data_IF_487375111187
#
_entry.id   IF_487375111187
#
_cell.length_a   1.000
_cell.length_b   1.000
_cell.length_c   1.000
_cell.angle_alpha   90.00
_cell.angle_beta   90.00
_cell.angle_gamma   90.00
#
_symmetry.space_group_name_H-M   'P 1'
#
loop_
_entity.id
_entity.type
_entity.pdbx_description
1 polymer ?
#
# COMPACT_ATOMS: atom_id res chain seq x y z
N UNK A 1 1.11 -2.94 6.34
CA UNK A 1 -0.68 -3.39 6.66
C UNK A 1 -0.99 -4.54 5.06
N UNK A 2 -1.49 -5.31 5.33
CA UNK A 2 -2.06 -5.94 3.88
C UNK A 2 -3.48 -5.96 3.35
N UNK A 3 -3.59 -4.71 2.40
CA UNK A 3 -5.05 -5.18 2.26
C UNK A 3 -5.38 -5.90 0.78
N UNK A 4 -6.51 -6.80 1.10
CA UNK A 4 -7.24 -7.36 -0.05
C UNK A 4 -8.19 -6.93 -0.56
N UNK A 5 -7.96 -7.08 -1.71
CA UNK A 5 -9.53 -6.12 -2.27
C UNK A 5 -10.24 -7.54 -3.54
N UNK A 6 -11.44 -7.82 -3.08
CA UNK A 6 -12.22 -8.65 -3.72
C UNK A 6 -13.03 -7.74 -4.60
N UNK A 7 -13.09 -8.19 -5.92
CA UNK A 7 -14.33 -7.16 -6.68
C UNK A 7 -15.33 -8.67 -7.21
N UNK A 8 -16.49 -8.16 -6.51
CA UNK A 8 -17.66 -8.80 -7.49
C UNK A 8 -18.02 -8.10 -8.48
N UNK A 9 -17.29 -8.05 -10.04
CA UNK A 9 -17.49 -7.52 -11.64
C UNK A 9 -19.84 -8.00 -11.26
N UNK A 10 -19.95 -6.54 -11.08
CA UNK A 10 -21.34 -6.85 -10.88
C UNK A 10 -22.20 -7.07 -12.24
N UNK A 11 -21.81 -8.31 -12.68
CA UNK A 11 -22.60 -9.19 -13.71
C UNK A 11 -24.28 -8.89 -13.38
N UNK A 12 -25.14 -8.01 -13.61
CA UNK A 12 -26.43 -7.84 -13.29
C UNK A 12 -27.47 -8.87 -13.69
N UNK A 13 -26.87 -9.90 -15.01
CA UNK A 13 -27.66 -11.16 -15.30
C UNK A 13 -27.58 -12.37 -14.96
N UNK A 14 -26.51 -11.94 -13.87
CA UNK A 14 -26.26 -13.69 -13.68
C UNK A 14 -26.49 -14.10 -12.34
N UNK A 15 -27.12 -15.31 -11.60
CA UNK A 15 -27.84 -15.51 -10.00
C UNK A 15 -26.56 -15.33 -9.04
N UNK A 16 -27.03 -15.67 -7.98
CA UNK A 16 -26.17 -15.05 -6.76
C UNK A 16 -25.03 -16.04 -6.74
N UNK A 17 -25.11 -17.27 -6.83
CA UNK A 17 -25.27 -18.41 -7.05
C UNK A 17 -23.89 -18.75 -7.60
N UNK A 18 -23.85 -17.79 -8.74
CA UNK A 18 -22.92 -17.85 -9.97
C UNK A 18 -21.51 -16.62 -9.77
N UNK A 19 -22.29 -15.65 -8.85
CA UNK A 19 -21.18 -14.85 -8.91
C UNK A 19 -19.73 -15.11 -8.35
N UNK A 20 -19.06 -15.69 -9.00
CA UNK A 20 -17.38 -15.81 -8.65
C UNK A 20 -16.84 -15.01 -8.56
N UNK A 21 -17.02 -14.22 -6.77
CA UNK A 21 -15.90 -13.48 -6.41
C UNK A 21 -14.26 -13.86 -6.59
N UNK A 22 -13.27 -12.73 -7.33
CA UNK A 22 -12.42 -12.81 -7.92
C UNK A 22 -11.32 -12.17 -6.87
N UNK A 23 -10.04 -12.36 -6.58
CA UNK A 23 -9.19 -11.36 -5.62
C UNK A 23 -8.51 -10.48 -7.11
N UNK A 24 -8.72 -8.86 -6.39
CA UNK A 24 -8.37 -8.36 -7.62
C UNK A 24 -7.12 -7.76 -7.13
N UNK A 25 -6.99 -7.43 -5.65
CA UNK A 25 -5.98 -6.76 -5.02
C UNK A 25 -5.43 -7.64 -3.80
N UNK A 26 -4.29 -7.98 -4.19
CA UNK A 26 -3.34 -7.78 -2.32
C UNK A 26 -2.01 -7.76 -2.74
N UNK A 27 -2.44 -6.27 -1.60
CA UNK A 27 -0.89 -5.38 -1.43
C UNK A 27 -0.46 -5.52 -0.34
N UNK A 28 0.64 -4.63 -0.10
CA UNK A 28 0.98 -4.17 1.09
C UNK A 28 1.38 -2.59 1.17
N UNK A 29 0.59 -1.94 2.51
CA UNK A 29 1.17 -0.81 2.21
C UNK A 29 1.77 -0.63 3.38
N UNK A 30 3.16 0.39 3.35
CA UNK A 30 4.23 0.70 4.04
C UNK A 30 3.94 2.47 4.58
N UNK A 31 4.36 2.29 5.40
CA UNK A 31 3.97 4.01 5.46
C UNK A 31 5.22 4.56 6.85
N UNK A 32 6.02 5.86 6.76
CA UNK A 32 6.80 6.09 7.44
C UNK A 32 6.38 8.06 7.42
N UNK A 33 6.40 8.42 8.81
CA UNK A 33 5.94 9.51 8.89
C UNK A 33 6.93 10.31 9.69
N UNK A 34 6.80 11.44 9.43
CA UNK A 34 7.88 12.60 9.86
C UNK A 34 7.30 14.19 10.15
N UNK A 35 7.91 14.56 11.21
CA UNK A 35 7.02 16.08 11.34
C UNK A 35 7.85 17.13 11.43
N UNK A 36 8.13 18.04 10.88
CA UNK A 36 8.79 19.44 10.77
C UNK A 36 8.11 20.13 10.39
N UNK A 37 8.53 21.36 10.92
CA UNK A 37 8.38 22.69 10.33
C UNK A 37 6.78 22.84 10.66
N UNK A 38 6.32 22.35 10.89
CA UNK A 38 4.96 22.30 12.03
C UNK A 38 4.22 21.58 10.68
N UNK A 39 4.14 20.45 10.04
CA UNK A 39 4.15 19.88 8.80
C UNK A 39 4.42 18.83 9.16
N UNK A 40 3.26 17.76 9.00
CA UNK A 40 3.49 15.98 8.93
C UNK A 40 3.38 15.41 7.75
N UNK A 41 4.62 15.05 6.98
CA UNK A 41 5.28 14.44 6.22
C UNK A 41 5.02 13.15 6.40
N UNK A 42 4.52 12.23 5.22
CA UNK A 42 4.39 10.87 5.08
C UNK A 42 4.80 10.23 3.44
N UNK A 43 5.51 9.27 3.72
CA UNK A 43 5.99 8.71 2.82
C UNK A 43 5.17 7.44 2.57
N UNK A 44 4.28 7.05 1.52
CA UNK A 44 3.65 5.93 1.63
C UNK A 44 4.55 4.81 0.23
N UNK A 45 4.71 3.70 0.49
CA UNK A 45 4.99 2.57 -0.30
C UNK A 45 4.04 1.94 -0.33
N UNK A 46 3.16 0.85 -1.82
CA UNK A 46 2.54 0.10 -1.86
C UNK A 46 3.29 -0.94 -2.94
N UNK A 47 3.26 -2.25 -2.47
CA UNK A 47 4.09 -3.59 -3.78
C UNK A 47 2.85 -4.67 -3.43
N UNK A 48 2.85 -4.97 -4.24
CA UNK A 48 1.64 -6.44 -4.46
C UNK A 48 2.23 -7.42 -3.39
N UNK A 49 1.91 -8.22 -2.72
CA UNK A 49 2.25 -9.07 -1.38
C UNK A 49 3.21 -10.46 -2.35
N UNK A 50 2.52 -10.50 -3.69
CA UNK A 50 3.50 -11.78 -4.01
C UNK A 50 4.75 -11.12 -3.91
N UNK A 51 5.02 -9.88 -4.28
CA UNK A 51 6.97 -9.21 -4.81
C UNK A 51 6.86 -8.76 -3.57
N UNK A 52 6.24 -8.81 -2.66
CA UNK A 52 6.92 -7.95 -1.27
C UNK A 52 8.27 -8.45 -0.74
N UNK A 53 7.98 -9.76 -0.58
CA UNK A 53 8.49 -11.06 -0.24
C UNK A 53 10.74 -10.88 -0.66
N UNK A 54 10.32 -10.83 -1.67
CA UNK A 54 11.84 -10.25 -3.10
C UNK A 54 12.21 -8.72 -2.90
N UNK A 55 11.38 -8.30 -2.49
CA UNK A 55 11.22 -6.65 -2.50
C UNK A 55 11.68 -5.79 -1.24
N UNK A 56 11.22 -6.69 -0.15
CA UNK A 56 11.37 -6.34 1.53
C UNK A 56 12.69 -5.28 1.57
N UNK A 57 13.75 -5.95 1.47
CA UNK A 57 14.86 -5.17 1.85
C UNK A 57 15.05 -3.86 1.10
N UNK A 58 15.23 -3.48 -0.29
CA UNK A 58 14.57 -2.18 -0.71
C UNK A 58 13.83 -1.59 -0.36
N UNK A 59 12.62 -2.02 -0.17
CA UNK A 59 11.21 -1.33 0.91
C UNK A 59 11.98 -0.52 1.89
N UNK A 60 12.27 -1.14 2.81
CA UNK A 60 12.97 -1.23 4.17
C UNK A 60 14.37 -0.20 4.25
N UNK A 61 14.97 -0.03 2.81
CA UNK A 61 16.24 0.55 2.92
C UNK A 61 15.61 2.14 2.37
N UNK A 62 14.59 2.44 1.28
CA UNK A 62 13.88 3.46 0.90
C UNK A 62 13.31 3.72 2.05
N UNK A 63 12.70 3.29 3.12
CA UNK A 63 11.76 3.62 4.49
C UNK A 63 12.83 4.45 4.99
N UNK A 64 13.53 3.20 5.58
CA UNK A 64 14.89 4.14 6.42
C UNK A 64 15.58 5.01 6.12
N UNK A 65 15.75 5.93 4.68
CA UNK A 65 16.35 6.62 4.11
C UNK A 65 15.29 7.99 4.25
N UNK A 66 14.68 8.23 4.48
CA UNK A 66 12.95 9.22 4.60
C UNK A 66 13.81 10.23 5.81
N UNK A 67 14.17 11.00 5.51
CA UNK A 67 15.05 12.34 6.26
C UNK A 67 13.40 13.66 6.13
N UNK A 68 13.36 14.27 7.06
CA UNK A 68 12.87 15.56 7.05
C UNK A 68 13.86 16.70 7.43
N UNK A 69 13.90 17.90 6.56
CA UNK A 69 14.86 18.49 6.98
C UNK A 69 14.05 20.07 7.39
N UNK A 70 14.77 20.35 8.57
CA UNK A 70 14.49 21.94 9.08
C UNK A 70 14.56 22.89 7.65
N UNK A 71 13.49 23.75 7.61
CA UNK A 71 14.03 25.05 7.04
C UNK A 71 14.67 25.61 7.84
N UNK A 72 16.27 26.08 7.35
CA UNK A 72 16.89 27.08 7.53
C UNK A 72 16.13 28.15 7.28
N UNK A 73 16.15 29.10 8.51
CA UNK A 73 15.27 30.46 8.99
C UNK A 73 16.09 31.65 8.20
#
# INVERSE_FOLDING_TARGET
VNIKSYANNNELAIMPQDRVTRLEWDRRYLSVLGVENNRLYELRLQSPENVFASEENVLRDVMDSFRVFKSAA
#
